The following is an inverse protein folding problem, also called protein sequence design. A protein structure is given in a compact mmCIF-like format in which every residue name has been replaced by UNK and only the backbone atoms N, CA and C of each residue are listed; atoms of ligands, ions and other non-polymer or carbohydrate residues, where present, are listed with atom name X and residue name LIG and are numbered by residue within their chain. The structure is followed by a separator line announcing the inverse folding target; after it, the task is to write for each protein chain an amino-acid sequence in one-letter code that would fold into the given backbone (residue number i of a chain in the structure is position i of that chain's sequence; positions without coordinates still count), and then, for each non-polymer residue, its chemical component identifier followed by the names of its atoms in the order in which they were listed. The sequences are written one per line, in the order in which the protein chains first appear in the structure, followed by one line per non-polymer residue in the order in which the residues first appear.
data_IF_420114269299
#
_entry.id   IF_420114269299
#
_cell.length_a   1.000
_cell.length_b   1.000
_cell.length_c   1.000
_cell.angle_alpha   90.00
_cell.angle_beta   90.00
_cell.angle_gamma   90.00
#
_symmetry.space_group_name_H-M   'P 1'
#
loop_
_entity.id
_entity.type
_entity.pdbx_description
1 polymer ?
#
# COMPACT_ATOMS: atom_id res chain seq x y z
N UNK A 1 2.32 -15.48 6.02
CA UNK A 1 0.84 -15.98 5.27
C UNK A 1 1.12 -16.00 4.32
N UNK A 2 0.28 -16.32 3.84
CA UNK A 2 0.39 -16.67 2.25
C UNK A 2 0.88 -15.21 0.81
N UNK A 3 0.11 -14.16 1.45
CA UNK A 3 -0.21 -13.30 0.93
C UNK A 3 0.81 -11.82 0.94
N UNK A 4 1.06 -12.05 1.99
CA UNK A 4 2.43 -10.84 2.38
C UNK A 4 3.44 -11.10 2.10
N UNK A 5 4.66 -11.40 0.62
CA UNK A 5 5.45 -12.01 0.11
C UNK A 5 6.11 -10.89 -0.49
N UNK A 6 7.20 -11.39 -0.98
CA UNK A 6 8.04 -10.34 -2.05
C UNK A 6 7.16 -10.46 -3.29
N UNK A 7 6.60 -11.42 -3.85
CA UNK A 7 6.48 -11.87 -5.30
C UNK A 7 4.85 -10.91 -5.25
N UNK A 8 4.06 -10.80 -3.93
CA UNK A 8 2.80 -10.05 -4.13
C UNK A 8 3.01 -8.69 -4.46
N UNK A 9 4.14 -8.17 -3.57
CA UNK A 9 4.69 -6.73 -3.28
C UNK A 9 5.40 -6.55 -5.20
N UNK A 10 6.03 -7.41 -5.70
CA UNK A 10 6.41 -7.35 -7.06
C UNK A 10 5.14 -7.00 -8.09
N UNK A 11 4.48 -8.09 -7.95
CA UNK A 11 2.92 -7.93 -8.83
C UNK A 11 2.31 -6.55 -8.68
N UNK A 12 2.05 -6.01 -7.52
CA UNK A 12 1.02 -5.10 -7.23
C UNK A 12 2.03 -3.90 -7.46
N UNK A 13 3.56 -3.57 -7.47
CA UNK A 13 3.94 -2.43 -7.96
C UNK A 13 3.92 -2.43 -9.59
N UNK A 14 3.89 -3.67 -9.96
CA UNK A 14 3.67 -4.23 -11.29
C UNK A 14 2.45 -3.49 -12.39
N UNK A 15 1.46 -3.86 -11.55
CA UNK A 15 0.47 -3.29 -11.83
C UNK A 15 -0.24 -2.00 -11.47
N UNK A 16 0.45 -1.17 -10.76
CA UNK A 16 0.55 -0.05 -10.49
C UNK A 16 1.37 1.52 -11.32
N UNK A 17 2.95 0.66 -11.72
CA UNK A 17 3.51 0.97 -13.09
C UNK A 17 2.21 1.20 -14.57
N UNK A 18 1.52 -0.50 -14.67
CA UNK A 18 0.97 -0.55 -16.02
C UNK A 18 -0.50 0.68 -15.78
N UNK A 19 -0.72 0.46 -14.44
CA UNK A 19 -2.25 2.08 -14.41
C UNK A 19 -1.16 3.46 -14.84
N UNK A 20 -0.30 3.73 -14.71
CA UNK A 20 0.30 4.61 -15.09
C UNK A 20 1.48 4.44 -16.13
N UNK A 21 1.34 4.41 -17.28
CA UNK A 21 2.75 4.40 -18.63
C UNK A 21 3.63 5.79 -18.20
N UNK A 22 4.35 5.59 -18.44
CA UNK A 22 5.33 6.83 -18.49
C UNK A 22 5.53 7.78 -17.66
N UNK A 23 4.80 7.32 -16.12
CA UNK A 23 5.10 8.09 -15.05
C UNK A 23 6.46 7.76 -14.31
N UNK A 24 6.66 8.48 -13.40
CA UNK A 24 7.80 8.43 -12.37
C UNK A 24 6.92 7.87 -11.10
N UNK A 25 7.07 7.10 -10.76
CA UNK A 25 5.97 6.52 -9.14
C UNK A 25 7.57 6.48 -8.15
N UNK A 26 6.75 7.08 -7.15
CA UNK A 26 7.86 7.18 -5.76
C UNK A 26 6.86 6.73 -4.81
N UNK A 27 6.93 5.39 -4.04
CA UNK A 27 6.38 4.68 -3.10
C UNK A 27 7.42 5.36 -2.03
N UNK A 28 6.37 5.78 -0.95
CA UNK A 28 6.76 5.92 0.74
C UNK A 28 6.03 4.77 1.60
N UNK A 29 6.92 3.61 1.99
CA UNK A 29 6.61 2.52 3.20
C UNK A 29 7.15 1.92 4.03
N UNK A 30 7.09 1.79 5.14
CA UNK A 30 7.32 0.77 6.26
C UNK A 30 8.46 0.06 5.53
N UNK A 31 9.46 -0.55 6.95
CA UNK A 31 10.06 -1.28 6.97
C UNK A 31 10.06 -2.91 6.60
N UNK A 32 9.08 -3.46 6.40
CA UNK A 32 8.43 -4.58 6.47
C UNK A 32 9.57 -4.98 5.20
N UNK A 33 9.81 -6.71 5.87
CA UNK A 33 10.77 -7.47 5.76
C UNK A 33 10.99 -7.69 4.06
N UNK A 34 9.77 -8.12 3.61
CA UNK A 34 9.64 -8.19 2.03
C UNK A 34 9.81 -7.09 1.17
N UNK A 35 9.49 -5.89 1.45
CA UNK A 35 10.03 -4.76 1.14
C UNK A 35 11.70 -4.58 0.76
N UNK A 36 12.63 -5.44 1.43
CA UNK A 36 13.59 -5.77 1.58
C UNK A 36 14.71 -6.35 0.59
N UNK A 37 13.73 -7.34 0.38
CA UNK A 37 13.99 -8.72 -0.92
C UNK A 37 15.21 -8.32 -1.87
N UNK A 38 16.41 -9.24 -1.59
CA UNK A 38 17.14 -9.11 -3.22
C UNK A 38 16.16 -9.16 -4.38
N UNK A 39 15.00 -10.27 -4.48
CA UNK A 39 14.78 -10.05 -5.54
C UNK A 39 13.89 -9.24 -5.55
N UNK A 40 13.21 -8.38 -5.53
CA UNK A 40 12.66 -6.80 -5.46
C UNK A 40 13.55 -6.23 -6.06
N UNK A 41 15.01 -6.46 -5.66
CA UNK A 41 16.11 -5.21 -5.73
C UNK A 41 16.21 -5.42 -7.08
N UNK A 42 16.00 -6.77 -7.64
CA UNK A 42 16.54 -7.22 -9.12
C UNK A 42 15.43 -6.91 -10.65
N UNK A 43 14.23 -6.42 -9.84
CA UNK A 43 12.79 -5.69 -10.37
C UNK A 43 13.15 -4.45 -10.55
N UNK A 44 14.15 -3.34 -10.03
CA UNK A 44 14.43 -2.18 -9.50
C UNK A 44 15.87 -1.66 -11.25
N UNK A 45 15.79 -0.61 -11.36
CA UNK A 45 16.68 -0.38 -12.44
C UNK A 45 16.08 -0.19 -13.73
N UNK A 46 16.96 0.00 -14.87
CA UNK A 46 16.90 0.73 -15.99
C UNK A 46 16.66 -0.72 -16.77
N UNK A 47 15.47 -0.81 -17.56
CA UNK A 47 15.55 -1.95 -18.55
C UNK A 47 14.82 -3.06 -17.78
N UNK A 48 14.28 -2.89 -16.50
CA UNK A 48 13.22 -3.69 -15.90
C UNK A 48 11.77 -3.30 -15.52
N UNK A 49 10.54 -4.35 -15.60
CA UNK A 49 9.66 -3.70 -15.04
C UNK A 49 8.97 -2.92 -13.77
N UNK A 50 10.03 -2.12 -13.14
CA UNK A 50 9.60 -1.16 -12.11
C UNK A 50 10.82 -0.33 -12.16
N UNK A 51 11.54 0.48 -13.59
CA UNK A 51 12.38 0.88 -13.88
C UNK A 51 12.30 2.30 -13.40
N UNK A 52 10.12 2.75 -13.13
CA UNK A 52 10.10 3.94 -12.88
C UNK A 52 9.78 4.25 -12.01
N UNK A 53 10.15 2.93 -11.18
CA UNK A 53 9.26 3.16 -9.48
C UNK A 53 10.73 3.46 -8.29
N UNK A 54 10.61 4.43 -7.41
CA UNK A 54 11.52 4.76 -6.77
C UNK A 54 11.02 4.43 -4.99
N UNK A 55 11.33 4.02 -4.42
CA UNK A 55 11.56 3.47 -3.38
C UNK A 55 12.07 4.38 -1.91
N UNK A 56 11.32 5.02 -1.25
CA UNK A 56 11.57 6.35 0.12
C UNK A 56 11.24 5.04 1.36
N UNK A 57 11.95 4.68 2.07
CA UNK A 57 11.74 3.75 3.85
C UNK A 57 11.09 5.03 4.42
N UNK A 58 10.41 4.62 5.17
CA UNK A 58 9.90 5.83 6.78
C UNK A 58 10.92 5.74 7.47
N UNK A 59 11.04 6.04 8.63
CA UNK A 59 12.27 6.17 9.80
C UNK A 59 11.58 4.40 10.46
N UNK A 60 12.55 4.05 11.29
CA UNK A 60 12.09 2.77 11.89
C UNK A 60 10.85 3.37 13.17
N UNK A 61 9.90 2.65 13.21
CA UNK A 61 9.17 2.73 14.58
C UNK A 61 8.29 3.95 14.35
N UNK A 62 7.97 4.15 12.70
CA UNK A 62 7.52 5.73 12.83
C UNK A 62 6.09 5.52 12.04
N UNK A 63 4.98 5.20 13.08
CA UNK A 63 3.81 4.80 12.19
C UNK A 63 3.07 6.44 12.20
N UNK A 64 2.89 7.16 13.16
CA UNK A 64 2.50 8.31 13.27
C UNK A 64 3.38 9.09 11.94
N UNK A 65 3.97 8.93 10.82
CA UNK A 65 4.44 9.61 9.68
C UNK A 65 3.96 8.50 8.56
N UNK A 66 2.90 7.69 8.78
CA UNK A 66 2.56 6.55 8.01
C UNK A 66 1.15 7.47 7.36
N UNK A 67 1.05 8.29 6.18
CA UNK A 67 -0.49 8.55 6.12
C UNK A 67 -1.44 7.55 5.76
N UNK A 68 -1.01 6.47 5.60
CA UNK A 68 -1.64 4.86 5.49
C UNK A 68 -2.47 4.55 6.79
N UNK A 69 -1.49 4.78 7.99
CA UNK A 69 -2.27 4.69 9.43
C UNK A 69 -3.96 5.45 10.27
N UNK A 70 -3.57 6.77 9.51
CA UNK A 70 -4.55 7.44 9.50
C UNK A 70 -6.23 7.16 8.55
N UNK A 71 -5.72 6.47 7.19
CA UNK A 71 -6.69 5.86 6.21
C UNK A 71 -6.86 5.04 7.26
N UNK A 72 -6.71 3.54 7.59
CA UNK A 72 -6.63 2.70 8.54
C UNK A 72 -7.94 3.22 9.54
N UNK A 73 -7.30 3.90 10.52
CA UNK A 73 -7.93 4.53 11.59
C UNK A 73 -9.09 5.11 11.43
N UNK A 74 -9.64 5.96 10.24
CA UNK A 74 -10.45 6.42 10.32
C UNK A 74 -11.93 5.17 9.52
N UNK A 75 -11.49 4.52 8.63
CA UNK A 75 -12.35 3.66 8.36
C UNK A 75 -12.65 2.39 9.25
N UNK A 76 -11.12 1.82 10.29
CA UNK A 76 -12.00 1.13 11.12
C UNK A 76 -12.95 2.33 12.08
N UNK A 77 -12.52 3.34 12.35
CA UNK A 77 -13.60 4.47 13.02
C UNK A 77 -15.12 3.75 12.95
N UNK A 78 -15.62 4.10 11.09
CA UNK A 78 -16.65 3.90 10.89
C UNK A 78 -17.20 2.64 10.61
N UNK A 79 -16.88 1.83 10.34
CA UNK A 79 -17.39 0.68 10.01
C UNK A 79 -17.39 -0.35 11.53
N UNK A 80 -16.48 -0.22 12.66
CA UNK A 80 -16.44 -0.89 13.93
C UNK A 80 -17.53 -0.96 14.53
N UNK A 81 -18.49 -0.48 14.56
CA UNK A 81 -19.90 -0.48 15.06
C UNK A 81 -20.98 -1.01 14.66
N UNK A 82 -20.69 -1.55 12.94
CA UNK A 82 -21.73 -1.52 12.52
C UNK A 82 -21.52 -3.20 12.31
N UNK A 83 -22.65 -4.12 12.98
CA UNK A 83 -22.76 -6.17 12.58
C UNK A 83 -22.57 -6.12 11.09
N UNK A 84 -22.25 -6.88 10.65
CA UNK A 84 -22.68 -7.19 9.30
C UNK A 84 -22.82 -8.73 9.36
N UNK A 85 -23.23 -9.13 8.04
CA UNK A 85 -24.10 -10.87 8.70
C UNK A 85 -22.86 -11.48 7.89
N UNK A 86 -22.13 -11.44 7.06
CA UNK A 86 -20.90 -11.50 6.46
C UNK A 86 -19.40 -11.39 6.51
N UNK A 87 -18.42 -11.81 6.21
CA UNK A 87 -17.53 -11.01 6.46
C UNK A 87 -17.11 -9.68 5.49
N UNK A 88 -17.59 -10.46 3.84
CA UNK A 88 -17.61 -9.88 2.58
C UNK A 88 -18.06 -7.95 2.89
N UNK A 89 -19.32 -8.76 3.37
CA UNK A 89 -19.90 -7.15 3.71
C UNK A 89 -18.88 -6.28 4.66
N UNK A 90 -18.02 -6.35 5.68
CA UNK A 90 -17.26 -5.50 5.93
C UNK A 90 -15.98 -4.92 5.10
N UNK A 91 -15.76 -6.19 3.98
CA UNK A 91 -14.94 -5.88 2.85
C UNK A 91 -15.57 -4.74 2.37
N UNK A 92 -16.48 -4.90 1.66
CA UNK A 92 -17.27 -3.88 0.87
C UNK A 92 -17.87 -2.51 1.66
N UNK A 93 -17.84 -2.35 2.74
CA UNK A 93 -18.13 -1.37 3.59
C UNK A 93 -16.81 -0.65 4.02
N UNK A 94 -15.77 -1.47 4.06
CA UNK A 94 -14.46 -0.84 4.13
C UNK A 94 -14.28 -0.15 2.72
N UNK A 95 -14.11 -0.46 1.85
CA UNK A 95 -13.72 -0.48 0.43
C UNK A 95 -14.11 0.65 -0.16
N UNK A 96 -15.27 0.63 0.20
CA UNK A 96 -16.59 1.74 -0.14
C UNK A 96 -16.39 3.25 0.85
N UNK A 97 -15.67 2.88 1.58
CA UNK A 97 -15.52 4.09 3.13
C UNK A 97 -14.06 4.74 2.21
N UNK A 98 -13.02 3.85 2.47
CA UNK A 98 -11.66 4.34 1.67
C UNK A 98 -12.13 5.11 0.39
N UNK A 99 -12.68 4.73 -0.42
CA UNK A 99 -13.04 5.30 -1.70
C UNK A 99 -13.84 6.36 -1.98
N UNK A 100 -14.69 6.28 -1.13
CA UNK A 100 -15.95 7.78 -1.07
C UNK A 100 -15.00 9.07 -0.78
N UNK A 101 -13.27 8.93 0.27
CA UNK A 101 -12.49 9.99 0.58
C UNK A 101 -11.62 10.41 0.63
N UNK A 102 -11.74 11.60 0.51
CA UNK A 102 -9.88 12.17 0.56
C UNK A 102 -9.26 12.31 2.09
N UNK A 103 -8.72 11.45 2.57
CA UNK A 103 -7.94 11.59 3.35
C UNK A 103 -6.44 12.85 3.39
N UNK A 104 -7.11 14.04 4.54
CA UNK A 104 -6.35 15.30 4.71
C UNK A 104 -4.87 14.30 5.54
N UNK A 105 -3.69 14.49 4.63
CA UNK A 105 -2.39 14.55 5.14
C UNK A 105 -1.77 15.55 5.40
N UNK A 106 -1.36 15.95 6.62
CA UNK A 106 -0.01 16.99 6.69
C UNK A 106 0.99 16.30 7.28
N UNK A 107 2.22 16.66 7.39
CA UNK A 107 3.47 16.47 8.03
C UNK A 107 3.59 17.44 8.99
#
# INVERSE_FOLDING_TARGET
MAWQNTETIIEALTTLVGRYPGKKITVVWDNARWHRSKKLREHLGEGTALANVHLVWLPPYAPDHNPIEKVWNEAKAAISNHQRLVFEDTCIGFETFIASLTFSYQI
#
